data_IF_730190592643
#
_entry.id   IF_730190592643
#
_cell.length_a   1.000
_cell.length_b   1.000
_cell.length_c   1.000
_cell.angle_alpha   90.00
_cell.angle_beta   90.00
_cell.angle_gamma   90.00
#
_symmetry.space_group_name_H-M   'P 1'
#
loop_
_entity.id
_entity.type
_entity.pdbx_description
1 polymer ?
#
# COMPACT_ATOMS: atom_id res chain seq x y z
N UNK A 1 -14.41 4.34 -7.50
CA UNK A 1 -12.72 4.47 -7.68
C UNK A 1 -12.61 3.43 -8.65
N UNK A 2 -11.35 3.84 -9.41
CA UNK A 2 -10.65 3.42 -10.43
C UNK A 2 -9.14 3.23 -10.41
N UNK A 3 -8.44 2.62 -11.58
CA UNK A 3 -7.18 2.72 -11.84
C UNK A 3 -6.88 4.23 -12.52
N UNK A 4 -5.69 4.80 -12.15
CA UNK A 4 -5.40 5.94 -12.45
C UNK A 4 -4.87 6.14 -13.40
N UNK A 5 -3.58 5.38 -13.61
CA UNK A 5 -2.37 5.35 -14.83
C UNK A 5 -2.13 3.88 -14.77
N UNK A 6 -1.08 3.67 -15.98
CA UNK A 6 -0.70 2.69 -16.43
C UNK A 6 -1.54 1.76 -17.29
N UNK A 7 -0.48 0.35 -17.28
CA UNK A 7 -1.57 -0.50 -18.17
C UNK A 7 -3.54 -0.84 -17.92
N UNK A 8 -3.50 -0.61 -16.58
CA UNK A 8 -4.90 -0.44 -16.55
C UNK A 8 -5.77 0.50 -16.39
N UNK A 9 -5.46 1.66 -17.17
CA UNK A 9 -5.93 3.18 -16.94
C UNK A 9 -7.51 2.99 -17.14
N UNK A 10 -8.33 3.45 -16.04
CA UNK A 10 -9.28 3.66 -16.43
C UNK A 10 -10.57 2.34 -15.88
N UNK A 11 -10.20 1.55 -15.40
CA UNK A 11 -10.36 0.05 -15.18
C UNK A 11 -10.83 0.61 -13.86
N UNK A 12 -12.74 0.24 -13.47
CA UNK A 12 -12.75 0.27 -12.30
C UNK A 12 -12.99 -0.80 -11.13
N UNK A 13 -12.73 -0.63 -10.00
CA UNK A 13 -12.28 -1.75 -9.19
C UNK A 13 -14.04 -2.09 -8.67
N UNK A 14 -13.77 -3.50 -8.32
CA UNK A 14 -14.74 -3.64 -7.12
C UNK A 14 -15.37 -2.43 -6.31
N UNK A 15 -17.04 -1.74 -6.37
CA UNK A 15 -17.38 -1.26 -5.11
C UNK A 15 -17.32 -1.80 -3.69
N UNK A 16 -16.97 -0.82 -2.74
CA UNK A 16 -17.32 -1.01 -1.32
C UNK A 16 -18.99 -1.09 -1.75
N UNK A 17 -19.39 -2.18 -0.74
CA UNK A 17 -20.70 -2.15 -0.59
C UNK A 17 -21.79 -1.58 0.39
N UNK A 18 -22.93 -1.24 0.37
CA UNK A 18 -23.54 -0.41 1.46
C UNK A 18 -23.46 -1.58 2.83
N UNK A 19 -23.88 -2.90 2.61
CA UNK A 19 -23.26 -3.92 3.36
C UNK A 19 -22.26 -3.54 4.16
N UNK A 20 -21.29 -3.30 3.58
CA UNK A 20 -19.72 -3.32 4.01
C UNK A 20 -19.41 -1.67 4.83
N UNK A 21 -20.50 -1.63 5.31
CA UNK A 21 -20.35 0.35 5.96
C UNK A 21 -19.42 -0.07 7.64
N UNK A 22 -19.95 -1.32 7.99
CA UNK A 22 -18.94 -1.67 8.92
C UNK A 22 -17.32 -1.96 8.98
N UNK A 23 -17.30 -2.32 7.73
CA UNK A 23 -15.75 -2.69 7.64
C UNK A 23 -15.09 -1.47 7.89
N UNK A 24 -15.36 -0.19 7.94
CA UNK A 24 -14.38 0.99 7.96
C UNK A 24 -13.02 1.39 6.90
N UNK A 25 -13.57 0.85 5.72
CA UNK A 25 -12.99 0.81 4.60
C UNK A 25 -13.13 2.16 4.10
N UNK A 26 -12.26 3.25 4.17
CA UNK A 26 -12.03 4.51 3.52
C UNK A 26 -11.35 4.67 2.40
N UNK A 27 -11.71 4.48 1.52
CA UNK A 27 -10.49 4.19 0.41
C UNK A 27 -9.78 5.54 -0.21
N UNK A 28 -8.65 5.64 -0.15
CA UNK A 28 -7.47 6.75 -0.52
C UNK A 28 -8.25 7.33 -1.85
N UNK A 29 -8.48 8.43 -1.89
CA UNK A 29 -9.49 8.91 -3.09
C UNK A 29 -8.60 8.68 -4.53
N UNK A 30 -9.09 8.68 -5.69
CA UNK A 30 -8.41 9.22 -6.49
C UNK A 30 -7.34 9.72 -6.58
N UNK A 31 -7.80 11.44 -6.33
CA UNK A 31 -6.76 12.31 -6.26
C UNK A 31 -5.28 12.16 -5.22
N UNK A 32 -5.17 11.74 -3.69
CA UNK A 32 -4.76 11.63 -3.34
C UNK A 32 -3.22 10.28 -3.82
N UNK A 33 -4.45 9.44 -3.92
CA UNK A 33 -3.34 8.05 -5.12
C UNK A 33 -2.50 8.59 -6.17
N UNK A 34 -3.33 9.60 -6.66
CA UNK A 34 -2.86 10.41 -8.17
C UNK A 34 -1.34 11.14 -7.72
N UNK A 35 -1.62 11.84 -6.45
CA UNK A 35 -0.73 12.89 -6.52
C UNK A 35 0.44 12.12 -5.44
N UNK A 36 0.17 10.76 -4.74
CA UNK A 36 1.25 10.19 -4.37
C UNK A 36 2.16 9.78 -5.14
N UNK A 37 1.54 8.16 -6.36
CA UNK A 37 2.58 7.89 -7.39
C UNK A 37 3.38 9.21 -8.15
N UNK A 38 2.65 10.46 -8.55
CA UNK A 38 3.44 11.61 -9.12
C UNK A 38 4.56 12.20 -8.10
N UNK A 39 4.72 12.22 -6.86
CA UNK A 39 5.48 12.25 -5.64
C UNK A 39 6.50 10.82 -6.38
N UNK A 40 5.97 9.82 -6.24
CA UNK A 40 6.83 8.56 -6.34
C UNK A 40 7.85 8.40 -7.69
N UNK A 41 7.35 9.13 -8.70
CA UNK A 41 7.40 8.66 -10.04
C UNK A 41 8.15 9.71 -10.39
N UNK A 42 8.45 10.44 -10.02
CA UNK A 42 8.99 12.05 -9.91
C UNK A 42 10.59 12.03 -10.21
N UNK A 43 11.08 11.15 -9.89
CA UNK A 43 12.52 10.79 -10.23
C UNK A 43 13.28 11.31 -8.93
N UNK A 44 12.59 12.03 -8.12
CA UNK A 44 13.10 12.49 -6.61
C UNK A 44 14.08 11.51 -6.06
N UNK A 45 12.95 10.62 -6.05
CA UNK A 45 13.65 9.11 -5.42
C UNK A 45 13.75 7.61 -5.70
N UNK A 46 14.49 7.69 -7.20
CA UNK A 46 14.71 7.15 -8.21
C UNK A 46 13.20 6.08 -8.81
N UNK A 47 13.09 5.32 -8.62
CA UNK A 47 11.67 4.72 -9.49
C UNK A 47 11.37 3.81 -8.31
N UNK A 48 10.67 3.89 -7.31
CA UNK A 48 10.56 3.36 -6.12
C UNK A 48 9.60 1.97 -6.79
N UNK A 49 8.77 2.00 -7.90
CA UNK A 49 7.62 1.26 -8.45
C UNK A 49 8.21 0.35 -9.27
N UNK A 50 8.43 1.11 -10.60
CA UNK A 50 8.82 0.18 -11.58
C UNK A 50 9.93 -1.30 -11.63
N UNK A 51 9.13 -2.61 -11.78
CA UNK A 51 9.71 -3.87 -11.68
C UNK A 51 10.18 -4.42 -10.33
N UNK A 52 10.04 -3.92 -9.35
CA UNK A 52 9.50 -3.71 -7.99
C UNK A 52 8.71 -4.70 -7.54
N UNK A 53 8.97 -5.39 -6.00
CA UNK A 53 7.80 -5.96 -5.58
C UNK A 53 7.47 -5.10 -5.09
N UNK A 54 6.20 -5.21 -4.19
CA UNK A 54 5.11 -4.30 -3.60
C UNK A 54 4.78 -4.82 -2.40
N UNK A 55 4.55 -4.46 -1.03
CA UNK A 55 3.70 -5.08 0.03
C UNK A 55 2.86 -3.78 0.66
N UNK A 56 1.73 -4.17 0.18
CA UNK A 56 0.52 -3.49 0.64
C UNK A 56 -0.30 -3.80 2.00
N UNK A 57 0.47 -2.91 2.95
CA UNK A 57 -0.34 -3.28 4.30
C UNK A 57 -1.35 -2.66 4.87
N UNK A 58 -2.38 -3.34 5.28
CA UNK A 58 -4.09 -2.93 5.15
C UNK A 58 -4.60 -2.66 4.28
N UNK A 59 -4.39 -3.38 3.15
CA UNK A 59 -4.57 -3.19 1.62
C UNK A 59 -6.29 -3.17 2.12
N UNK A 60 -7.01 -3.26 2.62
CA UNK A 60 -8.64 -2.36 1.71
C UNK A 60 -8.98 -3.24 1.04
N UNK A 61 -8.74 -2.57 0.26
CA UNK A 61 -9.86 -2.64 -1.22
C UNK A 61 -8.35 -3.05 -2.78
N UNK A 62 -7.14 -2.85 -1.93
CA UNK A 62 -6.44 -3.20 -2.68
C UNK A 62 -5.76 -1.91 -4.00
N UNK A 63 -6.38 -0.24 -3.48
CA UNK A 63 -6.38 0.05 -4.89
C UNK A 63 -4.71 0.64 -4.61
N UNK A 64 -4.20 0.83 -3.82
CA UNK A 64 -2.41 1.21 -3.75
C UNK A 64 -1.82 0.29 -4.52
N UNK A 65 -1.79 -0.99 -3.91
CA UNK A 65 -0.94 -1.78 -4.65
C UNK A 65 -1.28 -2.46 -5.84
N UNK A 66 -2.50 -2.31 -6.84
CA UNK A 66 -3.34 -2.76 -7.92
C UNK A 66 -2.83 -1.44 -8.58
N UNK A 67 -2.70 0.04 -8.36
CA UNK A 67 -2.16 0.87 -8.91
C UNK A 67 -1.00 1.01 -9.72
N UNK A 68 0.02 0.25 -8.21
CA UNK A 68 1.40 0.17 -8.76
C UNK A 68 1.99 -1.13 -9.64
N UNK A 69 1.08 -1.98 -9.44
CA UNK A 69 0.60 -3.21 -10.43
C UNK A 69 0.68 -2.65 -12.32
N UNK A 70 -0.29 -1.76 -12.15
CA UNK A 70 -0.75 -0.48 -13.46
C UNK A 70 0.43 -0.33 -13.87
N UNK A 71 1.27 0.43 -12.66
CA UNK A 71 2.30 1.12 -13.18
C UNK A 71 3.25 0.45 -13.50
N UNK A 72 3.53 -0.68 -13.67
CA UNK A 72 5.07 -1.51 -13.88
C UNK A 72 5.65 -2.02 -12.35
N UNK A 73 4.75 -1.99 -11.32
CA UNK A 73 5.72 -3.00 -10.09
C UNK A 73 5.31 -4.85 -10.98
N UNK A 74 6.34 -5.30 -10.85
CA UNK A 74 6.69 -6.40 -10.85
C UNK A 74 5.74 -7.64 -10.22
N UNK A 75 5.37 -7.41 -8.77
CA UNK A 75 4.25 -8.22 -8.08
C UNK A 75 3.86 -6.99 -6.80
N UNK A 76 2.56 -7.76 -6.60
CA UNK A 76 2.65 -7.36 -5.31
C UNK A 76 1.78 -8.43 -4.12
N UNK A 77 2.21 -7.91 -2.90
CA UNK A 77 1.45 -8.96 -1.64
C UNK A 77 0.50 -7.64 -0.91
N UNK A 78 -0.80 -8.51 -1.06
CA UNK A 78 -1.54 -7.16 -0.10
C UNK A 78 -1.63 -8.28 1.18
N UNK A 79 -1.90 -7.75 2.22
CA UNK A 79 -2.11 -8.30 3.31
C UNK A 79 -3.04 -7.02 4.39
N UNK A 80 -3.97 -7.84 4.47
CA UNK A 80 -5.28 -7.66 5.38
C UNK A 80 -5.88 -8.36 5.67
N UNK A 81 -6.85 -8.61 7.21
CA UNK A 81 -7.26 -9.78 7.87
C UNK A 81 -8.84 -9.66 7.88
N UNK A 82 -9.73 -8.56 7.59
CA UNK A 82 -10.51 -8.13 7.05
C UNK A 82 -11.11 -8.97 5.77
N UNK A 83 -12.34 -9.85 5.93
CA UNK A 83 -12.97 -10.47 5.11
C UNK A 83 -12.98 -9.82 3.99
N UNK A 84 -14.24 -8.36 4.66
CA UNK A 84 -14.72 -7.64 3.05
C UNK A 84 -13.61 -7.58 2.66
N UNK A 85 -11.97 -6.68 3.19
CA UNK A 85 -10.65 -6.94 2.14
C UNK A 85 -10.47 -7.82 1.26
N UNK A 86 -10.31 -9.05 2.31
CA UNK A 86 -9.76 -9.62 1.36
C UNK A 86 -11.11 -9.94 -0.14
N UNK A 87 -12.48 -10.17 -0.26
CA UNK A 87 -13.39 -10.26 -1.20
C UNK A 87 -12.81 -9.60 -2.20
N UNK A 88 -12.97 -8.10 -1.94
CA UNK A 88 -12.60 -6.63 -3.00
C UNK A 88 -11.38 -6.88 -3.37
N UNK A 89 -10.43 -7.58 -2.65
CA UNK A 89 -8.44 -7.59 -3.36
C UNK A 89 -8.92 -8.60 -4.24
N UNK A 90 -9.58 -9.71 -4.00
CA UNK A 90 -9.17 -10.90 -4.81
C UNK A 90 -10.66 -10.39 -6.12
N UNK A 91 -11.60 -9.79 -5.77
CA UNK A 91 -12.13 -9.58 -6.76
C UNK A 91 -11.86 -8.82 -8.15
N UNK A 92 -11.03 -7.46 -6.98
CA UNK A 92 -10.21 -6.21 -8.22
C UNK A 92 -9.10 -7.20 -8.99
N UNK A 93 -8.63 -8.07 -8.59
CA UNK A 93 -7.16 -9.18 -8.70
C UNK A 93 -7.94 -9.65 -9.88
N UNK A 94 -8.63 -10.69 -9.64
CA UNK A 94 -9.45 -11.09 -10.83
C UNK A 94 -10.00 -10.04 -12.42
N UNK A 95 -10.68 -9.15 -11.55
CA UNK A 95 -11.03 -8.35 -12.81
C UNK A 95 -9.96 -7.97 -13.72
N UNK A 96 -8.91 -7.64 -12.97
CA UNK A 96 -7.71 -6.90 -13.55
C UNK A 96 -6.83 -7.86 -14.69
N UNK A 97 -7.45 -9.66 -14.42
CA UNK A 97 -6.48 -10.39 -14.82
C UNK A 97 -5.26 -11.04 -14.40
N UNK A 98 -5.01 -10.47 -13.38
CA UNK A 98 -3.30 -10.13 -12.58
C UNK A 98 -2.73 -11.21 -11.10
N UNK A 99 -3.69 -12.30 -11.50
CA UNK A 99 -3.51 -13.76 -10.19
C UNK A 99 -2.16 -13.99 -10.43
N UNK A 100 -1.47 -13.70 -11.56
CA UNK A 100 -0.21 -14.46 -11.43
C UNK A 100 1.17 -13.46 -10.78
N UNK A 101 0.39 -11.92 -10.71
CA UNK A 101 1.77 -11.01 -10.28
C UNK A 101 0.93 -10.62 -8.76
N UNK A 102 0.52 -11.09 -8.31
CA UNK A 102 0.03 -11.06 -7.00
C UNK A 102 -0.33 -12.15 -6.15
N UNK A 103 0.00 -11.28 -4.85
CA UNK A 103 -0.20 -12.74 -3.33
C UNK A 103 -1.51 -12.30 -2.51
N UNK A 104 -2.09 -12.58 -1.77
CA UNK A 104 -3.04 -12.52 -0.85
C UNK A 104 -3.16 -13.04 0.06
N UNK A 105 -2.01 -12.62 1.38
CA UNK A 105 -2.45 -13.15 3.03
C UNK A 105 -3.08 -12.36 3.69
N UNK A 106 -4.26 -13.16 4.09
CA UNK A 106 -5.21 -13.20 5.60
C UNK A 106 -4.33 -13.06 6.63
N UNK A 107 -4.07 -11.70 7.10
CA UNK A 107 -3.35 -11.88 8.36
C UNK A 107 -3.29 -10.82 8.59
N UNK A 108 -2.79 -10.23 10.26
CA UNK A 108 -2.61 -9.11 10.49
C UNK A 108 -1.49 -8.47 10.23
N UNK A 109 -1.19 -7.41 9.66
CA UNK A 109 -0.14 -6.25 9.19
C UNK A 109 1.30 -6.60 10.31
N UNK A 110 1.24 -6.93 11.84
CA UNK A 110 1.83 -7.06 12.51
C UNK A 110 2.31 -8.63 13.14
N UNK A 111 1.78 -9.88 12.22
CA UNK A 111 1.94 -11.19 12.28
C UNK A 111 1.88 -11.21 11.03
N UNK A 112 3.33 -11.27 10.20
CA UNK A 112 3.49 -11.29 8.91
C UNK A 112 4.40 -12.81 8.48
N UNK A 113 4.07 -13.51 8.01
CA UNK A 113 4.96 -14.88 8.03
C UNK A 113 6.33 -14.09 6.94
N UNK A 114 7.28 -15.32 6.75
CA UNK A 114 8.71 -14.58 6.30
C UNK A 114 7.89 -14.55 4.90
N UNK A 115 8.56 -13.55 4.23
CA UNK A 115 8.67 -12.86 3.34
C UNK A 115 9.93 -12.56 2.36
N UNK A 116 9.61 -11.98 0.78
CA UNK A 116 10.33 -11.72 0.09
C UNK A 116 10.35 -10.40 0.04
N UNK A 117 11.72 -9.86 0.06
CA UNK A 117 12.21 -8.53 0.01
C UNK A 117 11.51 -7.26 -1.00
N UNK A 118 10.77 -6.41 -0.44
CA UNK A 118 10.10 -5.57 -1.55
C UNK A 118 10.53 -4.17 -1.24
N UNK A 119 10.46 -3.47 -2.85
CA UNK A 119 10.98 -2.48 -2.72
C UNK A 119 10.69 -1.01 -2.50
N UNK A 120 9.33 -0.84 -2.39
CA UNK A 120 8.63 0.32 -1.72
C UNK A 120 7.21 -0.85 -1.17
N UNK A 121 6.56 -0.20 0.27
CA UNK A 121 5.64 -0.80 1.23
C UNK A 121 4.55 0.69 1.11
N UNK A 122 3.19 0.13 0.96
CA UNK A 122 2.29 1.15 1.38
C UNK A 122 1.61 0.75 2.67
N UNK A 123 1.56 1.31 3.40
CA UNK A 123 1.02 1.35 5.44
C UNK A 123 0.20 1.78 5.37
N UNK A 124 -1.19 1.69 5.28
CA UNK A 124 -2.22 2.73 5.70
C UNK A 124 -2.98 2.00 6.81
N UNK A 125 -2.94 2.35 7.95
CA UNK A 125 -3.61 1.63 9.51
C UNK A 125 -4.97 2.46 9.61
N UNK A 126 -5.71 1.76 10.12
CA UNK A 126 -6.60 2.23 10.64
C UNK A 126 -6.39 3.23 11.54
N UNK A 127 -6.70 4.98 11.22
CA UNK A 127 -5.99 6.21 12.31
C UNK A 127 -6.34 6.04 13.30
N UNK A 128 -5.29 6.62 14.22
CA UNK A 128 -4.93 6.93 15.41
C UNK A 128 -4.92 5.53 16.48
N UNK A 129 -4.78 4.13 15.62
CA UNK A 129 -5.03 2.97 16.62
C UNK A 129 -3.24 2.45 16.74
N UNK A 130 -2.20 3.43 16.52
CA UNK A 130 -1.38 2.97 16.65
C UNK A 130 -0.65 2.13 15.48
N UNK A 131 -0.64 1.18 14.76
CA UNK A 131 -0.70 0.17 14.34
C UNK A 131 0.24 -0.02 13.53
N UNK A 132 0.48 1.02 12.72
CA UNK A 132 1.41 1.53 11.29
C UNK A 132 3.53 0.83 12.42
N UNK A 133 3.84 1.40 13.44
CA UNK A 133 4.75 1.09 13.95
C UNK A 133 4.90 -0.39 14.19
N UNK A 134 3.87 -1.57 14.79
CA UNK A 134 4.12 -2.86 14.97
C UNK A 134 4.41 -3.49 13.81
N UNK A 135 3.44 -2.99 12.56
CA UNK A 135 3.67 -3.11 11.15
C UNK A 135 4.73 -3.19 10.57
N UNK A 136 5.82 -1.96 10.79
CA UNK A 136 7.06 -2.35 9.89
C UNK A 136 7.87 -2.87 10.80
N UNK A 137 7.83 -2.82 12.42
CA UNK A 137 8.49 -3.80 12.62
C UNK A 137 8.73 -5.12 12.65
N UNK A 138 7.67 -5.68 12.39
CA UNK A 138 7.06 -7.01 11.46
C UNK A 138 7.57 -7.51 10.53
N UNK A 139 6.95 -6.30 9.20
CA UNK A 139 7.71 -6.52 8.09
C UNK A 139 9.32 -6.62 7.75
N UNK A 140 10.25 -5.63 9.25
CA UNK A 140 11.05 -5.95 8.76
C UNK A 140 12.06 -7.15 9.54
N UNK A 141 11.33 -7.77 10.56
CA UNK A 141 11.96 -9.31 11.26
C UNK A 141 11.77 -10.09 10.57
N UNK A 142 10.58 -10.21 9.68
CA UNK A 142 10.05 -11.32 8.36
C UNK A 142 10.52 -11.18 7.24
N UNK A 143 11.48 -10.23 6.74
CA UNK A 143 12.80 -10.00 5.96
C UNK A 143 11.67 -9.43 4.71
N UNK A 144 10.30 -8.96 4.87
CA UNK A 144 9.84 -7.86 3.85
C UNK A 144 10.16 -7.00 3.50
N UNK A 145 10.95 -5.94 4.41
CA UNK A 145 11.97 -4.70 3.83
C UNK A 145 13.29 -4.59 4.30
N UNK A 146 14.05 -4.59 3.51
CA UNK A 146 15.63 -4.27 3.54
C UNK A 146 15.86 -2.86 3.37
N UNK A 147 17.08 -2.16 3.74
CA UNK A 147 18.17 -1.08 3.01
C UNK A 147 17.19 -0.99 2.37
N UNK A 148 17.31 0.51 1.65
CA UNK A 148 16.76 1.32 0.63
C UNK A 148 15.10 1.08 0.41
N UNK A 149 14.50 0.02 0.85
CA UNK A 149 12.95 -0.19 0.74
C UNK A 149 12.35 1.35 1.27
N UNK A 150 11.45 1.78 -0.02
CA UNK A 150 10.51 3.07 0.37
C UNK A 150 9.17 2.21 0.76
N UNK A 151 8.88 3.38 1.85
CA UNK A 151 7.26 3.15 2.58
C UNK A 151 6.99 4.83 2.39
N UNK A 152 5.68 4.23 2.22
CA UNK A 152 4.71 5.29 1.93
C UNK A 152 3.40 4.97 3.57
N UNK A 153 3.42 6.10 4.02
CA UNK A 153 2.59 5.84 5.34
C UNK A 153 1.77 6.97 5.41
N UNK A 154 0.55 6.66 5.34
CA UNK A 154 -0.78 7.22 5.46
C UNK A 154 -1.42 7.58 6.47
N UNK A 155 -1.09 8.31 7.77
CA UNK A 155 -2.33 8.81 8.95
C UNK A 155 -2.55 10.04 8.60
N UNK A 156 -3.33 10.42 10.04
CA UNK A 156 -3.64 11.61 9.91
C UNK A 156 -2.98 12.63 10.46
N UNK A 157 -1.93 12.54 10.65
CA UNK A 157 -0.66 13.66 11.15
C UNK A 157 1.09 12.94 10.26
N UNK A 158 2.15 13.80 10.01
CA UNK A 158 3.29 13.22 9.29
C UNK A 158 3.95 12.70 10.49
N UNK A 159 4.23 11.30 10.24
CA UNK A 159 4.83 10.04 11.18
C UNK A 159 6.29 10.65 11.14
N UNK A 160 7.08 10.65 12.61
CA UNK A 160 8.37 10.58 13.27
C UNK A 160 9.02 9.34 12.51
N UNK A 161 9.91 9.58 11.49
CA UNK A 161 10.75 7.93 10.82
C UNK A 161 11.51 7.39 12.15
N UNK A 162 10.89 6.53 12.43
CA UNK A 162 11.23 5.43 13.22
C UNK A 162 13.12 4.74 13.88
N UNK A 163 13.35 4.31 14.04
CA UNK A 163 14.62 3.28 14.63
C UNK A 163 15.04 2.46 13.29
N UNK A 164 15.86 2.84 12.09
CA UNK A 164 15.90 2.39 11.17
C UNK A 164 15.54 2.50 10.09
N UNK A 165 14.99 3.61 10.20
CA UNK A 165 14.30 4.92 8.77
C UNK A 165 15.18 5.91 9.00
N UNK A 166 14.57 6.99 7.51
CA UNK A 166 14.91 7.72 7.42
C UNK A 166 13.97 8.45 6.34
N UNK A 167 13.55 9.60 7.20
CA UNK A 167 12.37 10.53 6.30
C UNK A 167 13.07 11.06 4.80
N UNK A 168 12.35 10.72 4.20
CA UNK A 168 12.24 11.63 2.42
C UNK A 168 11.34 12.51 2.62
N UNK A 169 10.23 12.67 2.75
CA UNK A 169 9.18 13.69 2.73
C UNK A 169 7.74 13.64 3.46
N UNK A 170 7.14 14.25 3.57
CA UNK A 170 5.72 14.91 4.07
C UNK A 170 4.78 15.64 3.99
N UNK A 171 3.66 14.81 3.51
CA UNK A 171 2.84 16.09 2.57
C UNK A 171 1.51 15.70 3.21
N UNK A 172 0.62 16.87 3.18
CA UNK A 172 -0.49 16.83 3.62
C UNK A 172 -1.57 16.97 2.42
N UNK A 173 -2.71 16.05 2.23
CA UNK A 173 -3.68 16.26 1.41
C UNK A 173 -5.32 15.69 2.12
N UNK A 174 -5.65 17.44 2.18
CA UNK A 174 -6.82 17.50 3.34
C UNK A 174 -6.56 16.80 4.97
N UNK A 175 -7.25 16.29 5.61
CA UNK A 175 -6.99 15.32 6.41
C UNK A 175 -6.30 14.62 6.49
N UNK A 176 -5.25 13.89 5.62
CA UNK A 176 -4.79 12.65 5.54
C UNK A 176 -2.81 13.50 5.55
N UNK A 177 -2.16 12.78 6.21
CA UNK A 177 -0.66 13.58 5.96
C UNK A 177 -0.34 11.30 5.11
N UNK A 178 0.57 11.80 3.95
CA UNK A 178 1.87 10.82 3.62
C UNK A 178 3.15 10.84 3.94
N UNK A 179 3.37 10.02 4.62
CA UNK A 179 4.96 10.19 5.31
C UNK A 179 5.76 9.42 4.03
N UNK A 180 6.56 9.82 3.86
CA UNK A 180 7.43 9.10 2.91
C UNK A 180 9.25 8.59 3.48
N UNK A 181 9.23 7.21 3.78
CA UNK A 181 10.47 6.75 4.46
C UNK A 181 10.99 6.13 3.78
N UNK A 182 12.58 5.50 4.14
CA UNK A 182 13.30 4.63 3.74
C UNK A 182 14.22 3.99 4.70
N UNK A 183 14.19 2.62 4.52
CA UNK A 183 14.92 2.05 5.83
C UNK A 183 16.30 2.23 5.28
N UNK A 184 17.56 2.19 6.45
CA UNK A 184 18.60 2.32 6.76
C UNK A 184 19.45 1.08 6.82
#
# INVERSE_FOLDING_TARGET
MRIIAGTHRGAQLVPVGDGDAGAHLRPTSDRVRESLFNVLLGGRFGDPVRGVRVLDLFAGTGALGLEALSRGAAHVTFVDDGTVAQRLITGNIARLKRAADCTVLRCKADALPAGQTCGLVFLDPPYGMNLGLPALRAARATGWIAPGTVVAWEERSAQIAPQGFRALDARRYGDTWITLLETT
#
